data_IF_765635399823
#
_entry.id   IF_765635399823
#
_cell.length_a   1.000
_cell.length_b   1.000
_cell.length_c   1.000
_cell.angle_alpha   90.00
_cell.angle_beta   90.00
_cell.angle_gamma   90.00
#
_symmetry.space_group_name_H-M   'P 1'
#
loop_
_entity.id
_entity.type
_entity.pdbx_description
1 polymer ?
#
# COMPACT_ATOMS: atom_id res chain seq x y z
N UNK A 1 -9.66 19.29 -46.63
CA UNK A 1 -8.14 19.61 -47.02
C UNK A 1 -7.12 19.68 -45.92
N UNK A 2 -5.75 18.65 -45.91
CA UNK A 2 -5.11 18.31 -44.64
C UNK A 2 -4.29 18.88 -44.93
N UNK A 3 -3.46 19.54 -43.79
CA UNK A 3 -2.42 20.03 -43.95
C UNK A 3 -1.65 19.81 -42.24
N UNK A 4 -1.41 18.92 -41.41
CA UNK A 4 -0.91 18.81 -40.27
C UNK A 4 -0.15 17.64 -40.38
N UNK A 5 1.24 17.63 -41.57
CA UNK A 5 2.44 16.48 -41.47
C UNK A 5 3.93 17.58 -42.04
N UNK A 6 4.07 17.99 -41.39
CA UNK A 6 5.17 18.00 -41.92
C UNK A 6 6.36 18.80 -40.42
N UNK A 7 6.61 17.82 -39.67
CA UNK A 7 7.53 18.56 -38.55
C UNK A 7 8.11 16.79 -38.61
N UNK A 8 8.59 16.18 -39.46
CA UNK A 8 9.39 15.42 -39.72
C UNK A 8 10.54 16.11 -39.68
N UNK A 9 11.14 16.31 -38.76
CA UNK A 9 12.59 17.04 -37.97
C UNK A 9 13.42 15.92 -38.24
N UNK A 10 14.49 16.32 -39.06
CA UNK A 10 15.38 14.69 -39.50
C UNK A 10 16.10 14.62 -38.25
N UNK A 11 15.62 13.87 -37.27
CA UNK A 11 16.50 13.00 -36.30
C UNK A 11 17.24 11.99 -37.27
N UNK A 12 18.34 12.75 -36.27
CA UNK A 12 19.51 12.17 -37.10
C UNK A 12 19.79 10.42 -36.20
N UNK A 13 20.72 9.64 -36.96
CA UNK A 13 20.99 8.29 -36.46
C UNK A 13 21.27 7.82 -34.91
N UNK A 14 22.16 9.05 -34.52
CA UNK A 14 22.86 9.19 -33.35
C UNK A 14 21.76 9.17 -32.18
N UNK A 15 20.82 10.44 -32.73
CA UNK A 15 19.84 10.62 -31.39
C UNK A 15 18.73 9.48 -31.29
N UNK A 16 18.09 9.04 -32.20
CA UNK A 16 17.34 7.54 -32.53
C UNK A 16 17.62 6.64 -31.30
N UNK A 17 19.34 6.25 -31.69
CA UNK A 17 19.82 5.20 -30.71
C UNK A 17 20.14 5.79 -29.51
N UNK A 18 20.15 6.97 -29.01
CA UNK A 18 20.13 7.36 -27.80
C UNK A 18 18.93 7.10 -26.85
N UNK A 19 17.52 7.76 -27.97
CA UNK A 19 16.47 7.39 -27.36
C UNK A 19 16.46 5.83 -27.19
N UNK A 20 15.98 5.54 -28.20
CA UNK A 20 15.87 3.86 -27.57
C UNK A 20 16.56 3.09 -26.60
N UNK A 21 17.77 3.84 -26.40
CA UNK A 21 18.46 3.32 -24.80
C UNK A 21 18.38 3.61 -23.71
N UNK A 22 17.55 4.91 -23.94
CA UNK A 22 17.15 5.89 -22.60
C UNK A 22 15.91 4.86 -22.64
N UNK A 23 15.09 4.74 -23.28
CA UNK A 23 13.82 3.78 -22.94
C UNK A 23 14.18 2.07 -22.67
N UNK A 24 15.43 1.95 -23.22
CA UNK A 24 15.31 0.10 -22.32
C UNK A 24 15.85 0.27 -20.86
N UNK A 25 16.72 1.97 -20.31
CA UNK A 25 17.39 2.19 -19.33
C UNK A 25 15.73 2.23 -18.29
N UNK A 26 14.96 3.25 -18.97
CA UNK A 26 13.96 3.42 -18.06
C UNK A 26 13.46 2.15 -17.96
N UNK A 27 12.59 1.31 -18.84
CA UNK A 27 11.67 -0.03 -18.44
C UNK A 27 12.68 -0.57 -17.50
N UNK A 28 13.97 -0.61 -17.70
CA UNK A 28 14.80 -1.71 -16.74
C UNK A 28 14.54 -1.38 -15.47
N UNK A 29 14.31 -0.40 -14.97
CA UNK A 29 14.50 0.28 -14.05
C UNK A 29 12.94 0.26 -13.17
N UNK A 30 12.05 0.66 -14.50
CA UNK A 30 10.72 0.38 -13.79
C UNK A 30 9.82 -0.68 -14.29
N UNK A 31 10.51 -1.95 -14.65
CA UNK A 31 10.64 -2.73 -14.67
C UNK A 31 10.77 -3.45 -12.66
N UNK A 32 11.18 -2.77 -12.67
CA UNK A 32 12.03 -4.19 -11.08
C UNK A 32 10.64 -3.29 -10.71
N UNK A 33 9.99 -2.11 -10.42
CA UNK A 33 8.92 -1.33 -9.37
C UNK A 33 7.69 -2.47 -9.92
N UNK A 34 7.55 -2.19 -11.25
CA UNK A 34 6.52 -3.13 -11.49
C UNK A 34 6.07 -4.06 -11.26
N UNK A 35 7.19 -5.35 -11.03
CA UNK A 35 6.99 -6.74 -10.35
C UNK A 35 7.14 -6.52 -8.97
N UNK A 36 7.70 -5.85 -8.23
CA UNK A 36 7.65 -6.04 -6.63
C UNK A 36 6.58 -4.91 -6.00
N UNK A 37 6.08 -4.26 -6.65
CA UNK A 37 5.19 -3.57 -6.10
C UNK A 37 4.30 -3.99 -5.49
N UNK A 38 3.16 -5.05 -6.44
CA UNK A 38 1.73 -5.41 -6.36
C UNK A 38 1.76 -6.70 -5.25
N UNK A 39 2.80 -7.12 -5.32
CA UNK A 39 3.04 -8.23 -4.05
C UNK A 39 3.31 -7.57 -2.98
N UNK A 40 4.15 -6.62 -2.70
CA UNK A 40 4.44 -5.88 -1.48
C UNK A 40 2.84 -5.03 -0.67
N UNK A 41 2.88 -4.64 -1.98
CA UNK A 41 0.99 -3.86 -1.66
C UNK A 41 -0.02 -4.64 -0.89
N UNK A 42 0.10 -5.97 -1.72
CA UNK A 42 -0.59 -7.18 -0.96
C UNK A 42 -0.33 -7.74 -0.09
N UNK A 43 0.76 -7.83 0.29
CA UNK A 43 1.04 -8.22 1.76
C UNK A 43 0.90 -7.29 2.84
N UNK A 44 1.60 -6.23 2.27
CA UNK A 44 1.04 -5.16 3.43
C UNK A 44 -0.42 -5.21 3.76
N UNK A 45 -1.59 -4.87 2.65
CA UNK A 45 -2.38 -4.82 2.55
C UNK A 45 -3.34 -6.11 3.50
N UNK A 46 -2.57 -7.80 2.73
CA UNK A 46 -2.69 -8.99 3.41
C UNK A 46 -2.72 -8.72 5.05
N UNK A 47 -1.91 -7.94 5.67
CA UNK A 47 -1.12 -8.04 7.16
C UNK A 47 -2.21 -6.76 7.70
N UNK A 48 -2.95 -5.99 6.79
CA UNK A 48 -3.91 -4.50 7.51
C UNK A 48 -5.14 -5.56 7.63
N UNK A 49 -5.81 -5.67 6.61
CA UNK A 49 -6.97 -6.98 6.25
C UNK A 49 -7.53 -7.52 7.04
N UNK A 50 -6.29 -8.59 7.26
CA UNK A 50 -6.05 -10.05 8.01
C UNK A 50 -5.34 -9.63 9.86
N UNK A 51 -5.14 -8.42 10.12
CA UNK A 51 -4.75 -8.43 11.31
C UNK A 51 -5.88 -8.63 12.35
N UNK A 52 -5.57 -8.87 13.48
CA UNK A 52 -6.23 -9.21 14.78
C UNK A 52 -5.69 -7.57 15.69
N UNK A 53 -4.91 -7.09 15.32
CA UNK A 53 -4.19 -5.60 15.67
C UNK A 53 -6.03 -4.71 16.47
N UNK A 54 -6.73 -4.63 15.27
CA UNK A 54 -8.26 -4.14 15.97
C UNK A 54 -8.83 -5.41 16.64
N UNK A 55 -8.32 -5.72 17.61
CA UNK A 55 -8.53 -6.64 18.81
C UNK A 55 -7.97 -6.13 20.38
N UNK A 56 -7.42 -5.00 20.45
CA UNK A 56 -7.24 -5.00 22.26
C UNK A 56 -7.29 -3.13 21.97
N UNK A 57 -7.67 -2.80 20.75
CA UNK A 57 -7.78 -1.33 21.20
C UNK A 57 -9.32 -1.03 21.04
N UNK A 58 -10.55 -1.94 21.08
CA UNK A 58 -11.32 -2.25 22.49
C UNK A 58 -11.46 -2.45 23.92
N UNK A 59 -10.55 -2.31 24.26
CA UNK A 59 -10.05 -2.46 25.82
C UNK A 59 -11.03 -2.46 27.05
N UNK A 60 -12.19 -3.91 26.42
CA UNK A 60 -13.24 -4.13 27.49
C UNK A 60 -12.29 -4.41 28.39
N UNK A 61 -11.87 -3.67 29.24
CA UNK A 61 -11.88 -3.59 30.76
C UNK A 61 -12.49 -4.29 31.14
N UNK A 62 -12.52 -5.32 31.87
CA UNK A 62 -13.79 -5.67 32.80
C UNK A 62 -14.06 -4.22 34.12
N UNK A 63 -15.64 -4.04 33.81
CA UNK A 63 -15.45 -2.55 34.69
C UNK A 63 -15.13 -3.60 36.54
N UNK A 64 -14.72 -2.46 37.00
CA UNK A 64 -15.01 -2.61 38.42
C UNK A 64 -16.35 -3.21 38.93
N UNK A 65 -16.85 -4.17 39.41
CA UNK A 65 -18.40 -4.47 39.15
C UNK A 65 -18.72 -4.43 40.60
N UNK A 66 -20.08 -3.28 40.26
CA UNK A 66 -21.38 -3.19 41.76
C UNK A 66 -22.13 -4.20 41.00
N UNK A 67 -21.93 -5.33 41.69
CA UNK A 67 -22.98 -6.76 42.06
C UNK A 67 -23.88 -7.63 41.06
N UNK A 68 -22.97 -7.16 39.44
CA UNK A 68 -24.13 -8.23 38.72
C UNK A 68 -23.01 -9.06 38.06
N UNK A 69 -23.80 -10.29 37.90
CA UNK A 69 -22.92 -11.42 37.74
C UNK A 69 -23.36 -12.04 36.29
N UNK A 70 -23.30 -11.05 35.44
CA UNK A 70 -23.56 -11.23 33.71
C UNK A 70 -22.52 -11.12 32.93
N UNK A 71 -21.55 -10.90 33.85
CA UNK A 71 -20.31 -10.41 32.72
C UNK A 71 -18.53 -10.77 33.76
N UNK A 72 -17.80 -11.27 33.07
CA UNK A 72 -16.73 -11.06 34.33
C UNK A 72 -16.18 -10.34 34.56
N UNK A 73 -15.89 -10.46 35.83
CA UNK A 73 -15.28 -8.72 36.55
C UNK A 73 -13.71 -9.49 36.60
N UNK A 74 -12.73 -8.30 36.28
CA UNK A 74 -11.39 -8.60 36.48
C UNK A 74 -10.55 -7.76 37.81
N UNK A 75 -10.81 -6.73 38.45
CA UNK A 75 -11.25 -5.46 39.17
C UNK A 75 -11.10 -5.96 40.65
N UNK A 76 -10.85 -5.30 41.04
CA UNK A 76 -10.98 -5.32 42.92
C UNK A 76 -12.74 -4.96 42.81
N UNK A 77 -13.32 -5.26 43.73
CA UNK A 77 -14.80 -5.04 44.51
C UNK A 77 -14.35 -3.48 44.59
N UNK A 78 -15.73 -2.57 44.06
CA UNK A 78 -15.42 -0.87 44.77
C UNK A 78 -16.01 -1.00 45.99
N UNK A 79 -14.55 -0.35 46.56
CA UNK A 79 -15.35 0.27 48.51
C UNK A 79 -16.43 0.77 48.18
N UNK A 80 -17.50 0.12 49.14
CA UNK A 80 -18.57 1.42 49.65
C UNK A 80 -17.89 2.81 50.42
#
# INVERSE_FOLDING_TARGET
MSTESTKRSKRTPETLVSEAQARREFLKKAGRFAAVTPPAVTLLLGTSLNSRAIAKSGGSRPGNGWGDKNHIHSGPPGQA
#
